data_IF_955618476549
#
_entry.id   IF_955618476549
#
_cell.length_a   1.000
_cell.length_b   1.000
_cell.length_c   1.000
_cell.angle_alpha   90.00
_cell.angle_beta   90.00
_cell.angle_gamma   90.00
#
_symmetry.space_group_name_H-M   'P 1'
#
loop_
_entity.id
_entity.type
_entity.pdbx_description
1 polymer ?
#
# COMPACT_ATOMS: atom_id res chain seq x y z
N UNK A 1 2.51 10.30 -17.37
CA UNK A 1 2.94 9.02 -18.18
C UNK A 1 2.03 9.36 -19.53
N UNK A 2 2.87 9.34 -21.15
CA UNK A 2 1.77 8.80 -22.40
C UNK A 2 1.48 7.76 -22.39
N UNK A 3 0.47 7.13 -23.17
CA UNK A 3 0.18 5.93 -23.34
C UNK A 3 1.12 5.72 -25.26
N UNK A 4 1.30 4.68 -25.32
CA UNK A 4 2.15 4.23 -26.26
C UNK A 4 1.21 3.58 -26.96
N UNK A 5 1.26 3.75 -29.02
CA UNK A 5 1.17 3.39 -29.45
C UNK A 5 1.28 1.75 -30.08
N UNK A 6 0.72 0.63 -28.97
CA UNK A 6 0.68 -0.62 -29.04
C UNK A 6 -0.34 -1.07 -28.14
N UNK A 7 -0.64 -2.27 -28.71
CA UNK A 7 -1.07 -3.30 -27.07
C UNK A 7 -0.63 -4.19 -26.88
N UNK A 8 -0.27 -4.09 -25.60
CA UNK A 8 0.65 -5.33 -24.48
C UNK A 8 0.09 -6.19 -24.92
N UNK A 9 0.71 -7.50 -24.36
CA UNK A 9 0.40 -9.25 -24.63
C UNK A 9 -1.29 -9.46 -24.18
N UNK A 10 -1.77 -8.41 -23.60
CA UNK A 10 -3.13 -9.17 -23.70
C UNK A 10 -3.61 -7.91 -24.37
N UNK A 11 -3.76 -6.85 -24.90
CA UNK A 11 -4.87 -6.42 -26.18
C UNK A 11 -4.96 -4.78 -25.45
N UNK A 12 -4.49 -4.73 -24.52
CA UNK A 12 -4.58 -3.27 -23.49
C UNK A 12 -3.62 -2.31 -23.88
N UNK A 13 -3.82 -1.21 -23.59
CA UNK A 13 -3.73 0.61 -23.78
C UNK A 13 -2.51 -0.19 -22.30
N UNK A 14 -1.10 0.70 -22.72
CA UNK A 14 -0.26 1.22 -21.45
C UNK A 14 0.30 1.96 -21.79
N UNK A 15 0.96 2.53 -20.79
CA UNK A 15 1.92 3.70 -20.55
C UNK A 15 3.23 3.52 -20.47
N UNK A 16 4.31 4.08 -21.45
CA UNK A 16 5.68 4.73 -21.58
C UNK A 16 6.19 4.38 -20.35
N UNK A 17 5.99 4.93 -19.22
CA UNK A 17 6.54 5.01 -17.91
C UNK A 17 5.73 4.98 -17.01
N UNK A 18 5.94 4.55 -15.90
CA UNK A 18 5.00 4.01 -14.74
C UNK A 18 5.11 4.95 -13.09
N UNK A 19 5.44 6.72 -13.67
CA UNK A 19 5.79 7.48 -12.97
C UNK A 19 4.01 7.95 -11.75
N UNK A 20 3.25 7.97 -12.48
CA UNK A 20 1.81 7.46 -11.75
C UNK A 20 1.52 6.53 -10.96
N UNK A 21 2.50 5.79 -10.58
CA UNK A 21 2.70 4.72 -9.69
C UNK A 21 1.44 3.76 -9.88
N UNK A 22 0.66 3.36 -11.37
CA UNK A 22 -0.13 2.56 -11.38
C UNK A 22 -1.75 3.09 -11.03
N UNK A 23 -1.57 4.65 -10.86
CA UNK A 23 -2.93 5.12 -10.69
C UNK A 23 -3.15 7.10 -11.10
N UNK A 24 -4.22 6.97 -11.77
CA UNK A 24 -4.47 8.00 -13.06
C UNK A 24 -6.16 8.94 -12.19
N UNK A 25 -6.18 9.86 -11.22
CA UNK A 25 -7.28 10.41 -10.94
C UNK A 25 -7.91 9.60 -10.18
N UNK A 26 -7.04 8.26 -9.51
CA UNK A 26 -7.39 7.73 -8.42
C UNK A 26 -8.53 6.89 -9.02
N UNK A 27 -7.96 5.98 -10.22
CA UNK A 27 -8.09 5.36 -11.28
C UNK A 27 -7.35 4.41 -11.70
N UNK A 28 -6.90 3.32 -11.45
CA UNK A 28 -6.33 2.39 -11.84
C UNK A 28 -6.01 2.06 -13.17
N UNK A 29 -4.90 2.65 -13.95
CA UNK A 29 -4.34 2.60 -15.20
C UNK A 29 -3.82 1.41 -15.91
N UNK A 30 -3.99 0.09 -15.23
CA UNK A 30 -3.51 -1.06 -15.70
C UNK A 30 -1.64 -1.74 -15.81
N UNK A 31 -1.41 -0.35 -15.26
CA UNK A 31 0.04 -0.49 -14.75
C UNK A 31 0.01 -1.01 -13.49
N UNK A 32 1.95 -1.39 -13.23
CA UNK A 32 1.45 -1.39 -11.41
C UNK A 32 1.65 -0.63 -10.53
N UNK A 33 0.59 -1.19 -9.65
CA UNK A 33 0.21 0.26 -8.08
C UNK A 33 1.30 0.54 -7.65
N UNK A 34 2.55 1.37 -7.38
CA UNK A 34 3.25 1.97 -6.81
C UNK A 34 3.66 2.61 -5.88
N UNK A 35 3.51 2.45 -4.36
CA UNK A 35 3.11 3.54 -3.49
C UNK A 35 4.40 3.39 -2.33
N UNK A 36 4.76 4.63 -1.47
CA UNK A 36 6.12 4.70 -0.60
C UNK A 36 5.01 5.46 0.55
N UNK A 37 5.37 4.65 2.01
CA UNK A 37 4.85 4.81 3.12
C UNK A 37 5.86 5.15 4.05
N UNK A 38 5.33 6.22 5.07
CA UNK A 38 6.46 6.65 5.93
C UNK A 38 6.26 6.68 7.11
N UNK A 39 7.08 5.52 7.82
CA UNK A 39 6.54 5.46 9.31
C UNK A 39 7.06 6.10 10.16
N UNK A 40 6.29 6.20 10.52
CA UNK A 40 7.15 7.02 12.20
C UNK A 40 7.86 6.30 13.47
N UNK A 41 8.93 6.80 13.94
CA UNK A 41 9.74 5.93 14.94
C UNK A 41 8.74 5.49 15.61
N UNK A 42 8.79 4.68 16.80
CA UNK A 42 8.22 3.88 17.76
C UNK A 42 8.13 5.40 18.70
N UNK A 43 7.00 4.91 19.55
CA UNK A 43 6.36 6.24 20.10
C UNK A 43 7.64 6.13 22.12
N UNK A 44 7.37 4.74 21.56
CA UNK A 44 7.88 4.70 23.18
C UNK A 44 9.71 4.40 23.17
N UNK A 45 10.40 5.73 23.85
CA UNK A 45 11.55 5.91 23.77
C UNK A 45 12.18 5.45 25.38
N UNK A 46 13.06 4.83 25.62
CA UNK A 46 13.98 4.47 27.22
C UNK A 46 14.54 5.61 27.80
N UNK A 47 14.22 6.64 27.17
CA UNK A 47 14.52 8.17 27.74
C UNK A 47 13.23 8.47 28.47
N UNK A 48 13.85 9.63 29.59
CA UNK A 48 12.71 9.94 30.46
C UNK A 48 12.19 11.00 29.80
N UNK A 49 10.88 11.40 29.70
CA UNK A 49 10.65 12.73 28.72
C UNK A 49 9.63 13.51 29.83
N UNK A 50 9.78 14.46 29.96
CA UNK A 50 8.88 15.27 30.61
C UNK A 50 7.62 15.55 29.74
N UNK A 51 6.43 15.46 30.33
CA UNK A 51 4.88 15.93 29.62
C UNK A 51 4.06 16.47 30.58
N UNK A 52 2.83 16.39 29.68
CA UNK A 52 1.73 16.48 30.69
C UNK A 52 0.94 14.98 31.13
N UNK A 53 0.18 15.21 32.23
CA UNK A 53 -1.11 14.40 32.64
C UNK A 53 -2.19 14.67 32.31
N UNK A 54 -3.64 14.01 32.02
CA UNK A 54 -4.36 13.95 32.11
C UNK A 54 -5.40 15.35 32.71
N UNK A 55 -4.54 15.75 33.80
CA UNK A 55 -5.12 16.39 35.07
C UNK A 55 -4.73 18.13 34.21
N UNK A 56 -3.61 18.17 33.42
CA UNK A 56 -2.85 19.73 32.70
C UNK A 56 -0.89 19.09 34.03
N UNK A 57 -0.52 19.10 34.93
CA UNK A 57 0.02 19.14 35.84
C UNK A 57 1.58 18.26 34.90
N UNK A 58 2.42 18.75 35.38
CA UNK A 58 3.80 18.17 34.28
C UNK A 58 4.06 17.00 35.29
N UNK A 59 4.58 16.40 34.79
CA UNK A 59 4.73 14.87 34.90
C UNK A 59 6.29 14.39 34.09
N UNK A 60 7.33 13.40 34.63
CA UNK A 60 8.13 12.72 33.99
C UNK A 60 7.73 11.45 33.49
N UNK A 61 7.35 11.11 32.03
CA UNK A 61 7.02 9.88 31.58
C UNK A 61 8.47 8.89 31.67
N UNK A 62 8.62 7.68 32.07
CA UNK A 62 9.69 6.78 32.00
C UNK A 62 8.93 5.79 31.67
N UNK A 63 9.39 4.97 30.07
CA UNK A 63 8.69 4.11 29.86
C UNK A 63 9.53 2.86 29.96
N UNK A 64 9.03 2.23 30.97
CA UNK A 64 9.59 0.36 31.30
C UNK A 64 9.33 -0.35 30.70
N UNK A 65 9.54 -1.52 29.76
CA UNK A 65 9.73 -2.51 29.43
C UNK A 65 10.63 -3.22 28.06
N UNK A 66 10.17 -4.23 27.48
CA UNK A 66 9.94 -4.80 25.85
C UNK A 66 9.51 -4.20 25.30
N UNK A 67 10.38 -3.00 24.32
CA UNK A 67 9.96 -2.51 23.33
C UNK A 67 10.65 -2.55 22.19
N UNK A 68 10.33 -2.71 21.02
CA UNK A 68 10.49 -2.96 20.08
C UNK A 68 11.19 -1.19 19.49
N UNK A 69 12.91 -1.31 19.16
CA UNK A 69 13.23 -0.30 18.59
C UNK A 69 13.15 0.19 17.49
N UNK A 70 13.17 -0.75 16.66
CA UNK A 70 12.25 -0.78 15.30
C UNK A 70 11.19 -1.21 14.67
N UNK A 71 9.96 -0.48 14.18
CA UNK A 71 8.97 -1.25 13.74
C UNK A 71 8.72 -1.84 12.57
N UNK A 72 9.78 -1.45 11.69
CA UNK A 72 10.23 -1.39 10.02
C UNK A 72 10.04 -2.85 9.71
N UNK A 73 10.68 -4.07 10.04
CA UNK A 73 10.81 -4.91 9.71
C UNK A 73 9.49 -6.01 9.37
N UNK A 74 8.01 -5.51 10.02
CA UNK A 74 7.86 -6.16 10.61
C UNK A 74 6.15 -5.20 9.57
N UNK A 75 6.73 -4.45 8.71
CA UNK A 75 5.78 -3.49 8.27
C UNK A 75 5.53 -3.74 6.98
N UNK A 76 6.56 -4.04 6.30
CA UNK A 76 5.83 -4.53 4.83
C UNK A 76 4.85 -5.91 4.74
N UNK A 77 4.45 -7.13 5.55
CA UNK A 77 3.77 -7.92 5.15
C UNK A 77 2.21 -7.27 5.67
N UNK A 78 2.04 -6.08 6.44
CA UNK A 78 1.46 -5.58 7.25
C UNK A 78 0.66 -4.78 6.27
N UNK A 79 1.77 -3.67 5.58
CA UNK A 79 1.17 -2.84 4.51
C UNK A 79 1.01 -3.64 3.09
N UNK A 80 1.47 -4.91 2.69
CA UNK A 80 1.30 -5.89 1.63
C UNK A 80 -0.55 -6.00 1.69
N UNK A 81 -0.54 -6.08 3.18
CA UNK A 81 -2.37 -6.91 3.45
C UNK A 81 -2.81 -6.13 3.26
N UNK A 82 -2.82 -4.92 3.94
CA UNK A 82 -4.02 -3.77 3.49
C UNK A 82 -4.17 -3.15 2.07
N UNK A 83 -3.12 -3.21 1.49
CA UNK A 83 -3.07 -3.16 -0.06
C UNK A 83 -3.53 -3.99 -0.89
N UNK A 84 -3.71 -5.52 -0.05
CA UNK A 84 -4.35 -6.36 -0.77
C UNK A 84 -6.12 -6.09 -0.72
N UNK A 85 -5.76 -6.07 0.47
CA UNK A 85 -7.58 -6.01 1.36
C UNK A 85 -8.14 -4.53 0.35
N UNK A 86 -7.55 -3.60 0.59
CA UNK A 86 -8.60 -2.44 0.05
C UNK A 86 -8.60 -2.58 -1.90
N UNK A 87 -7.65 -2.94 -2.47
CA UNK A 87 -7.72 -3.32 -4.08
C UNK A 87 -9.16 -4.67 -4.05
N UNK A 88 -8.92 -5.76 -3.12
CA UNK A 88 -10.25 -6.62 -3.05
C UNK A 88 -11.52 -5.59 -3.03
N UNK A 89 -11.72 -4.73 -1.85
CA UNK A 89 -12.44 -4.16 -1.45
C UNK A 89 -13.39 -3.57 -2.97
N UNK A 90 -12.08 -2.86 -3.46
CA UNK A 90 -12.66 -2.00 -4.73
C UNK A 90 -12.84 -2.35 -5.76
N UNK A 91 -12.22 -3.57 -5.82
CA UNK A 91 -12.73 -4.82 -7.23
C UNK A 91 -14.58 -5.18 -7.02
N UNK A 92 -14.67 -5.11 -5.90
CA UNK A 92 -16.14 -6.07 -5.18
C UNK A 92 -17.01 -4.88 -5.38
N UNK A 93 -16.49 -3.83 -4.91
CA UNK A 93 -17.45 -2.35 -5.00
C UNK A 93 -18.05 -2.42 -7.19
N UNK A 94 -16.97 -2.44 -7.41
CA UNK A 94 -17.32 -2.13 -9.16
C UNK A 94 -17.62 -3.51 -9.73
N UNK A 95 -17.53 -4.91 -8.86
CA UNK A 95 -18.29 -6.04 -9.28
C UNK A 95 -19.58 -5.68 -9.09
N UNK A 96 -19.91 -4.93 -8.13
CA UNK A 96 -21.49 -5.20 -7.61
C UNK A 96 -22.41 -3.79 -8.48
N UNK A 97 -21.71 -3.25 -8.97
CA UNK A 97 -22.62 -2.10 -10.24
C UNK A 97 -23.40 -2.98 -11.29
N UNK A 98 -22.89 -3.99 -11.48
CA UNK A 98 -23.44 -4.65 -11.85
C UNK A 98 -22.93 -5.26 -13.73
N UNK A 99 -21.53 -4.33 -14.58
CA UNK A 99 -21.04 -4.59 -15.70
C UNK A 99 -20.30 -5.99 -15.43
N UNK A 100 -20.47 -6.31 -16.28
CA UNK A 100 -19.12 -7.54 -16.72
C UNK A 100 -18.03 -6.81 -16.73
N UNK A 101 -17.30 -7.16 -15.90
CA UNK A 101 -15.92 -7.27 -15.66
C UNK A 101 -15.03 -8.11 -16.70
N UNK A 102 -14.92 -7.57 -17.69
CA UNK A 102 -14.03 -8.18 -18.25
C UNK A 102 -12.50 -8.93 -17.19
N UNK A 103 -12.33 -9.89 -16.77
CA UNK A 103 -11.15 -10.02 -15.89
C UNK A 103 -9.99 -10.35 -16.95
N UNK A 104 -9.03 -9.73 -16.62
CA UNK A 104 -7.80 -10.08 -18.07
C UNK A 104 -8.12 -11.90 -17.52
N UNK A 105 -7.58 -12.56 -18.82
CA UNK A 105 -7.29 -13.77 -18.44
C UNK A 105 -6.15 -13.98 -17.85
N UNK A 106 -6.62 -14.37 -16.35
CA UNK A 106 -5.72 -15.04 -15.33
C UNK A 106 -4.00 -15.41 -15.66
N UNK A 107 -3.05 -14.95 -16.96
CA UNK A 107 -1.90 -14.93 -16.71
C UNK A 107 -1.16 -14.96 -15.65
N UNK A 108 -1.46 -16.37 -14.69
CA UNK A 108 -0.76 -16.99 -14.03
C UNK A 108 0.05 -18.14 -14.66
N UNK A 109 -0.19 -18.71 -15.86
CA UNK A 109 0.39 -19.85 -16.30
C UNK A 109 1.95 -19.70 -16.87
N UNK A 110 2.20 -18.43 -17.24
CA UNK A 110 3.22 -18.25 -17.98
C UNK A 110 4.89 -17.96 -16.86
N UNK A 111 5.28 -18.42 -15.46
CA UNK A 111 6.09 -18.09 -15.54
C UNK A 111 6.76 -19.41 -13.95
N UNK A 112 6.07 -20.72 -14.75
CA UNK A 112 6.59 -22.00 -13.36
C UNK A 112 7.30 -23.20 -14.85
N UNK A 113 7.73 -22.59 -15.59
CA UNK A 113 8.57 -23.51 -16.47
C UNK A 113 9.99 -22.89 -17.21
N UNK A 114 10.86 -22.62 -16.25
CA UNK A 114 12.21 -22.37 -16.55
C UNK A 114 12.65 -22.06 -14.92
#
# INVERSE_FOLDING_TARGET
DPFESGVDVDGLLHTATNNHGGTLGGITSGMPIYFRVCIKAASSIGMEQVTADFDGHTQTLAVKGRHDPCVLPRAPPLVESMAAIVTMDMLLRQRSRGRPIHTLSTAVKRNREN
#
